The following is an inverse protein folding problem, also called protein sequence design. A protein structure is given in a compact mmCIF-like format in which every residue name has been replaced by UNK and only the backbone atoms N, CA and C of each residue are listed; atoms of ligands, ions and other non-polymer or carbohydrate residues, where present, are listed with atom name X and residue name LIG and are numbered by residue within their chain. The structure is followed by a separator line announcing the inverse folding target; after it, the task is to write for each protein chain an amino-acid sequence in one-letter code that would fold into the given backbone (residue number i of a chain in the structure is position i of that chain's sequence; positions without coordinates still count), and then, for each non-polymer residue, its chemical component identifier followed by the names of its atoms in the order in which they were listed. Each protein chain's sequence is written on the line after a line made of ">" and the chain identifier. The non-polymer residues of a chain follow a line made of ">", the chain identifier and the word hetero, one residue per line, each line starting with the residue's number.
data_IF_843859338424
#
_entry.id   IF_843859338424
#
_cell.length_a   1.000
_cell.length_b   1.000
_cell.length_c   1.000
_cell.angle_alpha   90.00
_cell.angle_beta   90.00
_cell.angle_gamma   90.00
#
_symmetry.space_group_name_H-M   'P 1'
#
loop_
_entity.id
_entity.type
_entity.pdbx_description
1 polymer ?
#
# COMPACT_ATOMS: atom_id res chain seq x y z
N UNK A 1 -3.68 -16.31 -2.56
CA UNK A 1 -3.03 -15.30 -3.25
C UNK A 1 -2.66 -14.41 -2.14
N UNK A 2 -1.33 -14.00 -2.00
CA UNK A 2 -0.18 -13.21 -1.36
C UNK A 2 -0.54 -12.38 -1.12
N UNK A 3 -0.43 -10.98 0.14
CA UNK A 3 -0.68 -9.98 -0.08
C UNK A 3 0.10 -9.32 -1.29
N UNK A 4 1.16 -9.42 -1.79
CA UNK A 4 2.16 -8.94 -3.23
C UNK A 4 1.10 -9.23 -4.33
N UNK A 5 0.67 -10.88 -4.39
CA UNK A 5 0.03 -11.28 -5.47
C UNK A 5 -1.20 -10.31 -5.63
N UNK A 6 -2.17 -9.97 -5.02
CA UNK A 6 -3.20 -9.18 -4.60
C UNK A 6 -2.84 -7.54 -5.49
N UNK A 7 -1.83 -6.92 -4.43
CA UNK A 7 -1.14 -5.51 -5.02
C UNK A 7 -0.63 -5.66 -6.31
N UNK A 8 0.07 -6.80 -6.87
CA UNK A 8 0.57 -7.31 -8.57
C UNK A 8 -0.31 -7.32 -9.22
N UNK A 9 -1.56 -7.31 -8.55
CA UNK A 9 -2.94 -7.96 -9.69
C UNK A 9 -3.80 -6.27 -10.08
N UNK A 10 -3.43 -5.39 -9.07
CA UNK A 10 -3.71 -4.00 -9.06
C UNK A 10 -2.74 -3.42 -9.94
N UNK A 11 -1.35 -3.09 -9.11
CA UNK A 11 -0.31 -1.94 -10.09
C UNK A 11 0.83 -3.12 -9.84
N UNK A 12 1.01 -3.62 -11.32
CA UNK A 12 2.33 -4.48 -10.99
C UNK A 12 3.75 -3.98 -10.42
N UNK A 13 4.15 -4.18 -9.89
CA UNK A 13 6.05 -3.93 -9.90
C UNK A 13 5.77 -4.15 -7.89
N UNK A 14 4.70 -4.40 -7.43
CA UNK A 14 5.23 -4.52 -5.91
C UNK A 14 6.38 -5.67 -5.34
N UNK A 15 7.21 -5.51 -4.46
CA UNK A 15 8.03 -5.79 -4.08
C UNK A 15 8.12 -5.68 -2.24
N UNK A 16 8.80 -6.53 -1.42
CA UNK A 16 8.96 -6.56 0.23
C UNK A 16 10.27 -6.93 0.17
N UNK A 17 10.80 -6.21 1.04
CA UNK A 17 12.04 -6.34 2.05
C UNK A 17 11.50 -6.83 3.18
N UNK A 18 12.52 -7.49 3.82
CA UNK A 18 12.76 -8.41 4.96
C UNK A 18 11.78 -8.08 5.63
N UNK A 19 11.85 -6.25 6.39
CA UNK A 19 11.27 -5.74 7.07
C UNK A 19 9.67 -5.92 7.19
N UNK A 20 9.36 -6.42 6.20
CA UNK A 20 7.98 -6.23 5.93
C UNK A 20 7.33 -5.08 5.09
N UNK A 21 8.23 -4.24 4.89
CA UNK A 21 7.70 -2.86 3.98
C UNK A 21 7.59 -3.65 2.26
N UNK A 22 6.50 -2.90 1.85
CA UNK A 22 6.34 -3.23 0.65
C UNK A 22 6.49 -1.55 -0.30
N UNK A 23 7.31 -2.24 -1.36
CA UNK A 23 7.29 -0.66 -2.70
C UNK A 23 6.70 -1.33 -3.74
N UNK A 24 6.29 0.15 -4.29
CA UNK A 24 6.25 -0.03 -6.15
C UNK A 24 6.88 1.23 -6.59
N UNK A 25 7.79 0.99 -7.45
CA UNK A 25 8.15 2.47 -8.27
C UNK A 25 6.91 2.82 -9.27
N UNK A 26 6.00 2.52 -9.52
CA UNK A 26 5.21 2.97 -10.51
C UNK A 26 4.93 4.52 -9.75
N UNK A 27 4.00 5.27 -10.66
CA UNK A 27 3.30 6.20 -10.85
C UNK A 27 2.40 5.80 -9.60
N UNK A 28 1.11 4.91 -10.22
CA UNK A 28 0.48 4.62 -9.50
C UNK A 28 0.77 3.89 -8.05
N UNK A 29 2.22 3.49 -7.89
CA UNK A 29 2.52 2.45 -6.65
C UNK A 29 2.23 3.57 -5.50
N UNK A 30 2.97 2.88 -5.17
CA UNK A 30 3.69 3.93 -3.43
C UNK A 30 4.67 3.40 -2.58
N UNK A 31 4.40 3.39 -1.39
CA UNK A 31 5.03 2.44 -0.03
C UNK A 31 3.78 2.05 0.68
N UNK A 32 4.07 0.59 1.76
CA UNK A 32 2.98 0.48 2.60
C UNK A 32 4.02 0.14 3.39
N UNK A 33 4.33 0.43 4.82
CA UNK A 33 4.78 0.57 5.90
C UNK A 33 4.32 0.55 7.08
N UNK A 34 4.82 0.37 8.54
CA UNK A 34 4.32 0.32 9.66
C UNK A 34 5.27 1.21 10.48
N UNK A 35 4.40 2.19 11.06
CA UNK A 35 5.56 3.05 12.02
C UNK A 35 6.04 2.29 13.43
N UNK A 36 7.23 2.30 13.60
CA UNK A 36 8.39 1.54 14.38
C UNK A 36 7.61 1.86 15.41
N UNK A 37 7.42 3.26 16.08
CA UNK A 37 6.91 3.73 17.49
C UNK A 37 5.94 3.57 17.43
N UNK A 38 4.25 3.59 16.40
CA UNK A 38 2.64 3.06 16.85
C UNK A 38 2.40 1.74 16.94
N UNK A 39 3.55 1.12 16.14
CA UNK A 39 3.00 -0.20 15.15
C UNK A 39 1.88 0.35 14.33
N UNK A 40 1.38 1.03 13.81
CA UNK A 40 0.40 1.52 12.86
C UNK A 40 0.79 1.41 11.55
N UNK A 41 0.20 1.12 10.72
CA UNK A 41 0.57 0.79 9.37
C UNK A 41 0.10 1.80 8.49
N UNK A 42 0.97 2.07 7.12
CA UNK A 42 0.82 3.45 6.49
C UNK A 42 1.09 3.37 4.83
N UNK A 43 0.02 3.99 4.32
CA UNK A 43 0.40 4.12 2.42
C UNK A 43 0.77 5.41 2.05
N UNK A 44 1.96 5.54 1.74
CA UNK A 44 2.32 6.71 0.54
C UNK A 44 2.10 6.47 -0.84
N UNK A 45 1.23 7.47 -1.11
CA UNK A 45 1.47 6.87 -2.91
C UNK A 45 2.32 8.34 -3.68
N UNK A 46 2.95 7.73 -4.82
CA UNK A 46 3.65 8.05 -5.65
C UNK A 46 3.38 9.34 -6.72
N UNK A 47 1.88 9.47 -5.88
CA UNK A 47 1.45 10.79 -7.08
C UNK A 47 0.94 11.56 -5.46
N UNK A 48 -0.03 12.69 -6.28
CA UNK A 48 -1.00 13.48 -5.41
C UNK A 48 -1.85 13.09 -4.62
N UNK A 49 -2.00 12.04 -4.39
CA UNK A 49 -3.01 11.31 -3.27
C UNK A 49 -2.58 11.55 -2.40
N UNK A 50 -2.83 12.10 -0.87
CA UNK A 50 -2.90 11.88 0.39
C UNK A 50 -2.45 10.99 0.98
N UNK A 51 -1.65 10.60 1.84
CA UNK A 51 -0.69 9.39 3.01
C UNK A 51 -2.39 9.22 3.46
N UNK A 52 -2.41 7.90 3.41
CA UNK A 52 -3.22 7.02 4.21
C UNK A 52 -2.53 6.37 5.82
N UNK A 53 -3.30 6.71 6.81
CA UNK A 53 -1.98 5.93 8.11
C UNK A 53 -3.13 5.17 9.06
N UNK A 54 -2.72 5.28 10.61
CA UNK A 54 -3.94 5.12 11.17
C UNK A 54 -4.26 3.24 11.21
N UNK A 55 -3.36 2.43 10.33
CA UNK A 55 -4.37 1.17 10.43
C UNK A 55 -3.24 0.41 11.06
N UNK A 56 -4.55 -0.50 11.76
CA UNK A 56 -3.74 -1.50 13.13
C UNK A 56 -3.46 -2.41 12.44
N UNK A 57 -3.66 -2.93 11.03
CA UNK A 57 -3.12 -4.40 10.55
C UNK A 57 -2.65 -4.21 8.90
N UNK A 58 -1.56 -4.44 8.73
CA UNK A 58 -1.31 -5.01 6.94
C UNK A 58 -1.82 -4.74 5.90
N UNK A 59 -2.82 -5.93 6.47
CA UNK A 59 -4.13 -6.04 5.47
C UNK A 59 -5.19 -4.49 5.55
N UNK A 60 -4.96 -3.86 6.75
CA UNK A 60 -5.85 -2.81 6.06
C UNK A 60 -5.67 -1.62 5.46
N UNK A 61 -4.13 -1.33 5.27
CA UNK A 61 -3.09 -0.94 4.68
C UNK A 61 -3.35 -1.27 3.29
N UNK A 62 -3.07 -2.62 2.95
CA UNK A 62 -2.95 -2.75 1.19
C UNK A 62 -4.77 -2.47 0.78
N UNK A 63 -5.59 -2.94 1.87
CA UNK A 63 -7.52 -2.48 1.69
C UNK A 63 -7.28 -0.92 1.24
N UNK A 64 -6.93 0.02 1.71
CA UNK A 64 -6.88 1.18 1.48
C UNK A 64 -5.76 1.53 0.00
N UNK A 65 -4.96 1.41 0.02
CA UNK A 65 -4.46 0.99 -1.12
C UNK A 65 -5.36 0.80 -2.24
N UNK A 66 -5.87 -0.69 -2.20
CA UNK A 66 -6.61 -0.95 -3.17
C UNK A 66 -7.82 -0.38 -3.66
N UNK A 67 -8.35 0.60 -2.42
CA UNK A 67 -9.73 0.97 -2.47
C UNK A 67 -9.58 2.57 -3.15
N UNK A 68 -8.09 2.89 -3.11
CA UNK A 68 -7.99 3.98 -3.78
C UNK A 68 -7.07 4.22 -4.89
N UNK A 69 -6.63 2.92 -5.51
CA UNK A 69 -6.16 2.20 -6.93
C UNK A 69 -7.35 2.11 -7.60
N UNK A 70 -8.91 1.57 -7.27
CA UNK A 70 -10.27 1.53 -8.05
C UNK A 70 -10.11 2.80 -8.63
N UNK A 71 -10.75 2.80 -9.94
CA UNK A 71 -11.64 3.44 -10.44
C UNK A 71 -12.50 4.54 -9.74
N UNK A 72 -12.97 5.47 -9.60
CA UNK A 72 -14.06 5.75 -9.27
C UNK A 72 -14.68 6.15 -9.89
N UNK A 73 -15.83 5.18 -10.25
CA UNK A 73 -17.18 5.29 -10.95
C UNK A 73 -17.74 6.32 -10.71
N UNK A 74 -17.79 7.19 -11.37
CA UNK A 74 -18.80 8.88 -11.48
C UNK A 74 -20.36 8.57 -11.47
#
# INVERSE_FOLDING_TARGET
>A
MTDLETLNSFVPGWSEIPNGMMTNPHDAGGIIDCTFVTGEWFVIFNDDRPMRDGFATRKDAIAAFIEAARPQVR
#
